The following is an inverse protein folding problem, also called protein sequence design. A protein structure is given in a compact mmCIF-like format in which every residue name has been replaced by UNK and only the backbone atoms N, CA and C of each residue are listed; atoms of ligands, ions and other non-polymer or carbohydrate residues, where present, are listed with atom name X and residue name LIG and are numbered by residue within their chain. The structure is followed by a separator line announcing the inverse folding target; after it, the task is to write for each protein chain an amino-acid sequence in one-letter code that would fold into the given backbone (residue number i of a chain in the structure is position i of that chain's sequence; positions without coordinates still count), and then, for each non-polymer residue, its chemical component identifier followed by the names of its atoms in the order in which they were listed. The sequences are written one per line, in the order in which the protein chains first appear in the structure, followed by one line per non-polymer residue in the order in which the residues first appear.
data_IF_100560735584
#
_entry.id   IF_100560735584
#
_cell.length_a   1.000
_cell.length_b   1.000
_cell.length_c   1.000
_cell.angle_alpha   90.00
_cell.angle_beta   90.00
_cell.angle_gamma   90.00
#
_symmetry.space_group_name_H-M   'P 1'
#
loop_
_entity.id
_entity.type
_entity.pdbx_description
1 polymer ?
#
# COMPACT_ATOMS: atom_id res chain seq x y z
N UNK A 1 69.50 -10.04 17.68
CA UNK A 1 68.15 -9.95 18.14
C UNK A 1 67.38 -9.36 16.82
N UNK A 2 66.35 -10.38 16.03
CA UNK A 2 65.82 -9.67 15.15
C UNK A 2 64.13 -9.36 15.90
N UNK A 3 63.97 -7.99 15.41
CA UNK A 3 62.45 -7.16 15.78
C UNK A 3 61.65 -7.38 15.25
N UNK A 4 60.94 -8.48 15.47
CA UNK A 4 59.37 -8.75 14.56
C UNK A 4 58.27 -7.60 14.59
N UNK A 5 57.90 -6.78 13.68
CA UNK A 5 57.19 -5.93 13.64
C UNK A 5 55.80 -6.78 13.39
N UNK A 6 54.86 -6.53 14.01
CA UNK A 6 53.15 -6.85 13.98
C UNK A 6 52.45 -6.10 13.70
N UNK A 7 52.42 -6.02 12.58
CA UNK A 7 51.12 -4.82 11.30
C UNK A 7 49.95 -5.81 11.86
N UNK A 8 49.08 -5.07 13.26
CA UNK A 8 47.66 -5.71 13.21
C UNK A 8 47.35 -5.02 12.03
N UNK A 9 46.65 -5.38 10.76
CA UNK A 9 45.59 -4.85 9.67
C UNK A 9 43.97 -4.95 10.57
N UNK A 10 43.11 -4.16 11.25
CA UNK A 10 42.31 -3.78 11.67
C UNK A 10 40.96 -3.55 9.88
N UNK A 11 40.65 -4.41 9.69
CA UNK A 11 40.06 -4.58 8.76
C UNK A 11 38.99 -4.24 9.49
N UNK A 12 38.60 -2.62 9.09
CA UNK A 12 37.31 -1.72 9.19
C UNK A 12 36.18 -2.42 8.36
N UNK A 13 35.07 -3.29 8.70
CA UNK A 13 34.15 -3.48 8.19
C UNK A 13 33.37 -2.50 7.80
N UNK A 14 33.25 -1.74 6.36
CA UNK A 14 32.44 -0.56 6.17
C UNK A 14 30.99 -1.77 6.06
N UNK A 15 30.40 -1.74 6.89
CA UNK A 15 28.56 -2.25 6.36
C UNK A 15 28.21 -0.99 5.60
N UNK A 16 28.46 -1.30 4.66
CA UNK A 16 27.62 -0.38 3.27
C UNK A 16 26.11 -0.87 3.22
N UNK A 17 25.31 0.03 4.10
CA UNK A 17 24.05 -0.03 4.29
C UNK A 17 23.47 0.49 2.48
N UNK A 18 22.77 -0.17 1.99
CA UNK A 18 22.61 0.30 0.78
C UNK A 18 21.46 1.50 0.90
N UNK A 19 21.95 2.48 0.05
CA UNK A 19 20.62 3.59 0.17
C UNK A 19 19.54 2.64 -0.62
N UNK A 20 18.33 3.57 0.31
CA UNK A 20 17.19 3.49 -0.71
C UNK A 20 17.37 3.83 -2.55
N UNK A 21 16.51 2.75 -3.20
CA UNK A 21 16.53 2.51 -4.36
C UNK A 21 15.73 2.34 -4.99
N UNK A 22 14.32 3.03 -5.37
CA UNK A 22 13.38 3.08 -6.15
C UNK A 22 12.97 2.70 -7.77
N UNK A 23 12.72 2.26 -8.68
CA UNK A 23 12.71 1.69 -9.98
C UNK A 23 11.86 2.40 -10.33
N UNK A 24 10.65 2.95 -9.95
CA UNK A 24 9.72 3.60 -10.62
C UNK A 24 10.18 4.63 -11.71
N UNK A 25 10.68 5.29 -11.49
CA UNK A 25 11.06 6.44 -12.95
C UNK A 25 11.78 5.51 -13.97
N UNK A 26 12.75 5.03 -14.18
CA UNK A 26 13.41 3.84 -15.08
C UNK A 26 12.55 2.97 -15.64
N UNK A 27 11.39 2.64 -15.02
CA UNK A 27 10.88 1.13 -15.47
C UNK A 27 9.73 2.14 -15.65
N UNK A 28 8.97 3.27 -15.74
CA UNK A 28 8.55 3.88 -16.18
C UNK A 28 8.68 4.31 -17.98
N UNK A 29 9.84 4.82 -18.07
CA UNK A 29 10.68 5.31 -18.89
C UNK A 29 10.77 4.68 -19.97
N UNK A 30 11.21 3.14 -19.66
CA UNK A 30 11.65 2.06 -19.92
C UNK A 30 10.19 1.30 -20.94
N UNK A 31 8.78 1.15 -20.31
CA UNK A 31 7.51 1.06 -20.89
C UNK A 31 7.19 1.97 -22.29
N UNK A 32 7.41 3.27 -21.48
CA UNK A 32 6.30 4.07 -22.60
C UNK A 32 7.30 4.11 -24.04
N UNK A 33 8.42 3.87 -24.08
CA UNK A 33 9.04 3.79 -25.31
C UNK A 33 8.43 2.32 -26.30
N UNK A 34 7.93 1.69 -25.30
CA UNK A 34 7.53 0.23 -25.85
C UNK A 34 5.73 0.26 -25.96
N UNK A 35 5.12 0.41 -25.32
CA UNK A 35 3.68 0.24 -24.82
C UNK A 35 3.11 1.35 -25.44
N UNK A 36 2.29 1.51 -26.38
CA UNK A 36 1.62 2.36 -26.82
C UNK A 36 0.02 2.65 -26.05
N UNK A 37 -0.54 1.83 -25.08
CA UNK A 37 -1.42 1.50 -24.27
C UNK A 37 -1.07 2.75 -23.12
N UNK A 38 -0.17 2.45 -22.58
CA UNK A 38 0.25 3.41 -21.96
C UNK A 38 0.82 5.10 -22.50
N UNK A 39 1.48 4.96 -23.36
CA UNK A 39 1.35 6.37 -24.34
C UNK A 39 -0.28 6.98 -24.37
N UNK A 40 -1.25 6.42 -24.41
CA UNK A 40 -2.46 6.72 -24.72
C UNK A 40 -3.21 7.08 -23.63
N UNK A 41 -2.50 6.50 -22.63
CA UNK A 41 -2.73 6.95 -20.96
C UNK A 41 -2.73 7.89 -20.57
N UNK A 42 -1.67 8.14 -20.91
CA UNK A 42 -0.54 9.44 -20.58
C UNK A 42 -1.30 10.91 -20.83
N UNK A 43 -1.68 10.67 -22.51
CA UNK A 43 -2.46 11.80 -22.90
C UNK A 43 -3.78 12.09 -21.95
N UNK A 44 -4.37 10.96 -21.94
CA UNK A 44 -5.75 11.33 -21.05
C UNK A 44 -5.58 11.54 -19.82
N UNK A 45 -4.80 11.38 -19.43
CA UNK A 45 -4.41 11.22 -17.69
C UNK A 45 -4.11 13.25 -17.93
N UNK A 46 -3.60 13.57 -18.63
CA UNK A 46 -2.95 14.76 -18.84
C UNK A 46 -3.94 15.62 -19.29
N UNK A 47 -4.92 15.36 -20.18
CA UNK A 47 -6.34 15.91 -20.78
C UNK A 47 -7.00 15.56 -19.26
N UNK A 48 -7.51 14.78 -18.41
CA UNK A 48 -8.01 14.63 -17.11
C UNK A 48 -7.23 15.58 -16.41
N UNK A 49 -6.59 15.66 -16.21
CA UNK A 49 -5.52 16.81 -15.19
C UNK A 49 -5.92 18.14 -15.07
N UNK A 50 -5.61 18.49 -16.74
CA UNK A 50 -6.24 20.18 -16.87
C UNK A 50 -7.38 20.33 -17.07
N UNK A 51 -8.88 18.73 -16.74
CA UNK A 51 -10.17 19.76 -17.19
C UNK A 51 -10.54 20.19 -16.18
N UNK A 52 -10.40 20.34 -15.13
CA UNK A 52 -10.70 21.05 -13.54
C UNK A 52 -11.91 20.82 -13.02
N UNK A 53 -12.60 19.49 -13.52
CA UNK A 53 -13.29 18.50 -12.75
C UNK A 53 -13.42 17.70 -11.61
N UNK A 54 -12.30 17.75 -11.11
CA UNK A 54 -11.86 17.33 -10.33
C UNK A 54 -12.44 17.20 -8.42
N UNK A 55 -13.55 18.65 -8.57
CA UNK A 55 -14.24 18.75 -7.00
C UNK A 55 -15.42 18.31 -7.03
N UNK A 56 -15.99 17.53 -8.47
CA UNK A 56 -17.58 17.03 -8.60
C UNK A 56 -17.45 15.54 -8.28
N UNK A 57 -16.12 14.59 -7.95
CA UNK A 57 -16.48 13.58 -8.14
C UNK A 57 -15.72 12.74 -6.73
N UNK A 58 -15.70 13.31 -5.33
CA UNK A 58 -15.11 13.20 -4.18
C UNK A 58 -16.47 11.74 -4.06
N UNK A 59 -15.76 10.45 -3.67
CA UNK A 59 -15.99 9.53 -2.78
C UNK A 59 -16.55 9.60 -1.33
N UNK A 60 -17.47 10.23 -1.15
CA UNK A 60 -17.18 10.23 0.76
C UNK A 60 -17.39 8.77 1.13
N UNK A 61 -15.87 8.84 2.28
CA UNK A 61 -15.72 8.08 3.11
C UNK A 61 -14.75 6.72 2.89
N UNK A 62 -13.60 5.85 3.03
CA UNK A 62 -13.09 5.14 3.51
C UNK A 62 -13.32 4.58 1.60
N UNK A 63 -12.31 4.15 1.50
CA UNK A 63 -12.31 3.16 -0.47
C UNK A 63 -11.36 1.97 0.37
N UNK A 64 -11.83 0.62 0.07
CA UNK A 64 -11.60 -0.13 -0.04
C UNK A 64 -10.83 -1.09 -0.78
N UNK A 65 -9.33 -1.48 -1.74
CA UNK A 65 -8.81 -1.66 -2.54
C UNK A 65 -8.32 -3.02 -2.24
N UNK A 66 -8.76 -4.25 -3.40
CA UNK A 66 -8.73 -5.77 -3.37
C UNK A 66 -7.20 -5.65 -3.60
N UNK A 67 -6.48 -6.28 -2.77
CA UNK A 67 -4.78 -6.64 -3.07
C UNK A 67 -4.54 -8.21 -3.43
N UNK A 68 -3.84 -8.73 -4.79
CA UNK A 68 -3.54 -10.12 -4.35
C UNK A 68 -2.04 -10.25 -4.75
N UNK A 69 -1.76 -10.46 -3.52
CA UNK A 69 0.03 -10.91 -3.22
C UNK A 69 0.74 -12.37 -4.36
N UNK A 70 1.29 -11.82 -5.40
CA UNK A 70 2.30 -12.84 -6.06
C UNK A 70 3.44 -13.18 -5.45
N UNK A 71 3.46 -14.28 -5.00
CA UNK A 71 5.06 -14.54 -4.14
C UNK A 71 5.84 -15.55 -4.93
N UNK A 72 6.92 -15.19 -5.94
CA UNK A 72 7.40 -15.87 -7.25
C UNK A 72 8.96 -15.74 -5.78
N UNK A 73 9.04 -17.11 -5.81
CA UNK A 73 10.62 -17.62 -5.17
C UNK A 73 11.40 -18.57 -5.68
N UNK A 74 12.71 -18.75 -5.18
CA UNK A 74 13.67 -19.35 -5.85
C UNK A 74 13.97 -20.47 -4.64
N UNK A 75 13.37 -20.20 -3.54
CA UNK A 75 14.34 -21.03 -2.62
C UNK A 75 12.89 -20.78 -1.52
N UNK A 76 12.93 -21.55 0.12
CA UNK A 76 12.51 -21.38 0.77
C UNK A 76 12.20 -19.92 1.87
N UNK A 77 13.47 -19.34 1.80
CA UNK A 77 13.46 -17.90 2.37
C UNK A 77 13.03 -16.85 1.48
N UNK A 78 12.61 -17.30 0.09
CA UNK A 78 12.12 -16.19 -0.76
C UNK A 78 10.74 -16.40 -0.30
N UNK A 79 10.02 -18.15 -0.03
CA UNK A 79 8.63 -18.00 -0.02
C UNK A 79 8.26 -17.65 1.34
N UNK A 80 8.03 -16.15 1.23
CA UNK A 80 7.59 -15.47 2.61
C UNK A 80 6.21 -16.00 2.93
N UNK A 81 6.53 -15.60 4.66
CA UNK A 81 5.06 -16.36 4.82
C UNK A 81 3.43 -15.26 4.82
N UNK A 82 2.33 -16.15 5.55
CA UNK A 82 1.42 -15.49 5.33
C UNK A 82 1.19 -14.15 6.59
N UNK A 83 1.98 -14.86 7.52
CA UNK A 83 2.15 -14.01 8.99
C UNK A 83 2.73 -12.48 8.18
N UNK A 84 3.79 -12.56 7.12
CA UNK A 84 4.54 -11.34 6.78
C UNK A 84 3.86 -10.70 5.80
N UNK A 85 3.02 -11.17 4.95
CA UNK A 85 2.04 -10.79 3.53
C UNK A 85 0.73 -9.74 4.87
N UNK A 86 0.06 -10.49 5.74
CA UNK A 86 -0.41 -9.94 6.87
C UNK A 86 0.02 -8.66 7.12
N UNK A 87 1.44 -8.62 7.49
CA UNK A 87 1.93 -7.89 8.42
C UNK A 87 1.81 -6.12 7.43
N UNK A 88 2.24 -6.64 5.83
CA UNK A 88 1.83 -5.81 5.32
C UNK A 88 1.05 -4.97 4.75
N UNK A 89 -0.57 -5.58 4.68
CA UNK A 89 -1.70 -5.50 4.89
C UNK A 89 -2.03 -4.40 5.82
N UNK A 90 -1.45 -4.78 6.64
CA UNK A 90 -1.95 -3.98 8.03
C UNK A 90 -0.86 -2.31 7.98
N UNK A 91 0.52 -2.58 7.71
CA UNK A 91 1.38 -1.51 7.41
C UNK A 91 0.80 -0.67 6.62
N UNK A 92 0.14 -0.46 5.33
CA UNK A 92 -0.61 0.19 4.24
C UNK A 92 -2.12 0.63 5.14
N UNK A 93 -2.66 0.06 5.71
CA UNK A 93 -3.60 0.30 6.18
C UNK A 93 -3.38 1.29 7.43
N UNK A 94 -2.48 1.29 8.18
CA UNK A 94 -1.79 2.19 9.46
C UNK A 94 -1.69 3.52 8.27
N UNK A 95 -0.44 3.37 7.48
CA UNK A 95 0.41 4.63 6.72
C UNK A 95 -1.18 5.11 5.91
N UNK A 96 -1.57 4.51 5.62
CA UNK A 96 -2.49 5.36 4.32
C UNK A 96 -3.53 5.68 5.40
N UNK A 97 -4.20 5.68 6.25
CA UNK A 97 -4.79 5.89 7.40
C UNK A 97 -4.32 6.97 8.50
N UNK A 98 -3.47 7.22 8.08
CA UNK A 98 -2.60 8.28 9.30
C UNK A 98 -2.84 7.71 10.81
N UNK A 99 -2.65 6.65 11.09
CA UNK A 99 -2.73 5.44 11.84
C UNK A 99 -1.67 5.21 12.74
N UNK A 100 -0.49 5.07 11.84
CA UNK A 100 0.73 4.73 12.50
C UNK A 100 1.30 5.25 13.48
N UNK A 101 1.51 4.50 14.58
CA UNK A 101 2.32 5.02 15.65
C UNK A 101 2.98 6.00 16.47
N UNK A 102 3.91 5.70 15.50
CA UNK A 102 5.58 6.52 15.09
C UNK A 102 5.09 7.77 14.23
N UNK A 103 3.82 8.60 13.99
CA UNK A 103 3.55 9.47 13.24
C UNK A 103 4.03 10.66 14.70
N UNK A 104 3.52 10.96 15.92
CA UNK A 104 4.17 11.68 17.00
C UNK A 104 4.91 11.77 16.93
N UNK A 105 6.52 10.47 16.81
CA UNK A 105 7.46 10.89 17.50
C UNK A 105 8.80 11.26 16.35
N UNK A 106 8.08 10.78 14.66
CA UNK A 106 8.91 11.56 13.84
C UNK A 106 8.46 12.56 13.07
N UNK A 107 7.53 12.84 12.55
CA UNK A 107 6.88 13.64 12.58
C UNK A 107 6.81 15.00 13.29
N UNK A 108 7.80 16.49 12.22
CA UNK A 108 7.79 17.77 13.20
C UNK A 108 6.80 18.64 13.75
N UNK A 109 6.06 19.27 14.63
CA UNK A 109 5.28 20.14 14.99
C UNK A 109 4.31 20.69 13.88
N UNK A 110 5.58 21.33 13.08
CA UNK A 110 5.00 22.59 11.85
C UNK A 110 4.41 21.77 10.60
N UNK A 111 5.24 19.96 10.57
CA UNK A 111 4.34 19.46 9.39
C UNK A 111 3.06 18.56 9.62
N UNK A 112 2.87 18.48 11.18
CA UNK A 112 1.86 17.60 11.50
C UNK A 112 0.26 18.23 10.63
N UNK A 113 -0.16 19.81 10.61
CA UNK A 113 -1.62 20.31 10.31
C UNK A 113 -1.37 19.72 8.26
N UNK A 114 -0.29 19.42 8.18
CA UNK A 114 0.03 19.49 6.83
C UNK A 114 -0.32 17.52 6.46
N UNK A 115 -0.30 17.36 7.41
CA UNK A 115 -0.39 15.29 7.12
C UNK A 115 -1.34 14.91 6.93
N UNK A 116 -1.91 14.19 5.91
CA UNK A 116 -3.19 13.61 5.60
C UNK A 116 -3.62 12.25 5.91
N UNK A 117 -5.02 11.86 6.15
CA UNK A 117 -5.13 10.52 5.79
C UNK A 117 -5.79 10.47 5.07
N UNK A 118 -5.52 9.63 4.00
CA UNK A 118 -5.15 9.42 2.16
C UNK A 118 -6.73 8.79 2.11
N UNK A 119 -7.76 7.95 2.84
CA UNK A 119 -8.81 7.47 3.29
C UNK A 119 -8.46 6.47 1.92
N UNK A 120 -8.02 5.87 2.03
CA UNK A 120 -7.40 4.55 1.29
C UNK A 120 -7.26 3.77 2.43
N UNK A 121 -7.51 2.39 2.22
CA UNK A 121 -7.40 1.16 2.92
C UNK A 121 -7.54 -0.08 1.89
N UNK A 122 -6.89 -1.15 2.43
CA UNK A 122 -6.37 -2.38 1.49
C UNK A 122 -6.62 -3.61 2.38
N UNK A 123 -7.29 -4.84 1.49
CA UNK A 123 -7.53 -5.89 2.36
C UNK A 123 -7.00 -6.78 1.37
N UNK A 124 -6.51 -7.75 1.78
CA UNK A 124 -6.44 -8.95 0.32
C UNK A 124 -7.98 -9.56 -0.19
N UNK A 125 -7.63 -9.83 -1.59
CA UNK A 125 -8.50 -10.05 -2.21
C UNK A 125 -9.24 -11.84 -1.59
N UNK A 126 -10.47 -11.76 -1.50
CA UNK A 126 -11.65 -13.04 -1.07
C UNK A 126 -12.01 -14.16 -1.79
N UNK A 127 -11.83 -13.17 -3.44
CA UNK A 127 -12.49 -13.79 -4.85
C UNK A 127 -11.14 -13.19 -5.71
N UNK A 128 -11.47 -14.59 -6.59
CA UNK A 128 -10.60 -14.55 -7.58
C UNK A 128 -11.12 -13.71 -8.98
N UNK A 129 -10.65 -13.60 -9.96
CA UNK A 129 -11.28 -12.89 -11.36
C UNK A 129 -12.29 -13.79 -12.06
N UNK A 130 -12.55 -15.32 -11.54
CA UNK A 130 -13.57 -16.10 -11.44
C UNK A 130 -14.51 -16.20 -11.09
N UNK A 131 -14.70 -15.69 -9.87
CA UNK A 131 -15.63 -15.44 -8.22
C UNK A 131 -15.24 -16.62 -7.15
N UNK A 132 -14.23 -17.39 -7.89
CA UNK A 132 -13.81 -18.40 -6.62
C UNK A 132 -13.52 -17.90 -5.81
N UNK A 133 -13.07 -18.87 -4.16
CA UNK A 133 -12.40 -18.21 -3.12
C UNK A 133 -11.38 -17.74 -3.19
N UNK A 134 -10.02 -17.15 -2.65
CA UNK A 134 -9.06 -17.44 -2.05
C UNK A 134 -8.58 -16.27 -0.82
N UNK A 135 -7.55 -16.98 -0.73
CA UNK A 135 -6.31 -15.94 0.22
C UNK A 135 -6.48 -15.01 0.01
N UNK A 136 -6.12 -14.29 -1.27
CA UNK A 136 -5.27 -13.03 -2.15
C UNK A 136 -4.25 -13.35 -2.43
N UNK A 137 -3.40 -14.46 -2.24
CA UNK A 137 -2.06 -15.02 -2.41
C UNK A 137 -1.84 -16.26 -3.23
N UNK A 138 -1.17 -16.12 -4.44
CA UNK A 138 -0.82 -16.74 -5.16
C UNK A 138 1.09 -17.12 -4.74
N UNK A 139 1.51 -18.38 -4.84
CA UNK A 139 2.93 -18.82 -5.21
C UNK A 139 3.11 -19.46 -6.14
N UNK A 140 4.42 -19.11 -6.52
CA UNK A 140 5.29 -19.94 -7.83
C UNK A 140 6.69 -20.29 -7.56
N UNK A 141 7.26 -21.39 -7.16
CA UNK A 141 8.29 -22.03 -7.26
C UNK A 141 9.35 -21.45 -8.74
N UNK A 142 10.02 -21.18 -8.78
CA UNK A 142 10.65 -20.69 -10.01
C UNK A 142 12.19 -21.31 -10.21
N UNK A 143 12.68 -21.44 -11.24
CA UNK A 143 14.32 -22.01 -11.42
C UNK A 143 15.55 -20.68 -11.28
N UNK A 144 16.85 -20.88 -10.48
CA UNK A 144 17.09 -20.25 -10.21
C UNK A 144 17.61 -19.26 -11.10
N UNK A 145 17.24 -19.62 -12.63
CA UNK A 145 17.97 -18.45 -13.42
C UNK A 145 16.66 -17.76 -13.86
N UNK A 146 15.46 -17.77 -12.96
CA UNK A 146 14.80 -17.02 -13.49
C UNK A 146 15.06 -15.74 -13.20
N UNK A 147 14.31 -14.60 -14.03
CA UNK A 147 15.15 -13.41 -13.66
C UNK A 147 13.28 -12.71 -13.46
N UNK A 148 13.71 -11.95 -12.42
CA UNK A 148 11.97 -11.69 -11.71
C UNK A 148 11.62 -10.16 -12.35
N UNK A 149 13.11 -9.47 -12.39
CA UNK A 149 12.62 -8.10 -12.61
C UNK A 149 12.13 -8.07 -14.28
N UNK A 150 11.92 -8.81 -14.88
CA UNK A 150 11.68 -8.69 -16.49
C UNK A 150 10.45 -9.68 -17.05
N UNK A 151 10.44 -10.58 -15.74
CA UNK A 151 9.36 -11.74 -16.27
C UNK A 151 8.10 -12.21 -15.01
N UNK A 152 8.10 -11.21 -13.98
CA UNK A 152 6.88 -11.51 -12.82
C UNK A 152 5.91 -11.29 -13.06
N UNK A 153 5.24 -10.72 -14.22
CA UNK A 153 4.06 -10.67 -14.98
C UNK A 153 3.92 -11.54 -16.09
N UNK A 154 4.35 -12.31 -16.12
CA UNK A 154 4.68 -13.27 -17.45
C UNK A 154 4.19 -14.82 -17.21
N UNK A 155 3.43 -15.70 -18.27
CA UNK A 155 3.43 -17.46 -17.76
C UNK A 155 4.49 -17.78 -16.99
N UNK A 156 5.83 -17.38 -17.32
CA UNK A 156 7.04 -17.60 -16.45
C UNK A 156 6.82 -17.21 -14.96
N UNK A 157 6.63 -16.96 -15.01
CA UNK A 157 6.07 -15.60 -13.57
C UNK A 157 4.62 -16.02 -13.03
N UNK A 158 3.84 -15.08 -11.94
CA UNK A 158 2.41 -15.05 -11.82
C UNK A 158 1.39 -14.07 -12.85
N UNK A 159 0.75 -14.40 -13.64
CA UNK A 159 -0.13 -13.29 -14.43
C UNK A 159 -0.52 -12.29 -13.55
N UNK A 160 -1.20 -11.50 -14.32
CA UNK A 160 -1.88 -9.84 -13.30
C UNK A 160 -2.78 -10.85 -13.64
N UNK A 161 -3.95 -10.64 -12.27
CA UNK A 161 -5.03 -10.31 -12.34
C UNK A 161 -6.11 -9.17 -12.56
N UNK A 162 -7.12 -9.21 -13.12
CA UNK A 162 -8.01 -8.05 -13.68
C UNK A 162 -7.36 -6.93 -12.76
N UNK A 163 -6.26 -5.92 -13.22
CA UNK A 163 -6.15 -4.56 -13.03
C UNK A 163 -7.24 -3.54 -12.98
N UNK A 164 -8.27 -3.69 -13.18
CA UNK A 164 -9.52 -2.72 -12.94
C UNK A 164 -10.18 -3.51 -11.87
N UNK A 165 -9.70 -4.48 -11.09
CA UNK A 165 -10.74 -4.79 -9.93
C UNK A 165 -9.40 -4.85 -8.67
N UNK A 166 -8.34 -5.33 -9.20
CA UNK A 166 -7.00 -5.41 -8.29
C UNK A 166 -5.83 -4.67 -8.13
N UNK A 167 -5.83 -4.63 -6.73
CA UNK A 167 -4.10 -4.12 -6.97
C UNK A 167 -3.38 -5.08 -7.21
N UNK A 168 -2.21 -5.76 -8.20
CA UNK A 168 -1.64 -6.59 -7.28
C UNK A 168 0.06 -6.03 -7.55
N UNK A 169 0.35 -6.81 -6.63
CA UNK A 169 1.71 -6.27 -5.75
C UNK A 169 2.53 -8.10 -5.94
N UNK A 170 3.81 -7.83 -6.86
CA UNK A 170 4.67 -9.19 -7.07
C UNK A 170 5.81 -8.78 -5.84
N UNK A 171 5.97 -10.18 -5.26
CA UNK A 171 7.15 -10.22 -4.14
C UNK A 171 8.56 -10.88 -4.96
N UNK A 172 8.96 -10.66 -5.05
CA UNK A 172 10.16 -11.61 -5.17
C UNK A 172 11.85 -11.06 -4.97
N UNK A 173 12.81 -11.65 -5.91
CA UNK A 173 14.22 -11.09 -5.70
C UNK A 173 14.42 -10.42 -6.94
N UNK A 174 14.86 -9.23 -6.73
CA UNK A 174 15.39 -8.74 -7.64
C UNK A 174 16.76 -9.27 -8.69
N UNK A 175 17.45 -8.59 -9.29
CA UNK A 175 19.13 -9.13 -9.89
C UNK A 175 19.36 -8.15 -9.10
N UNK A 176 19.20 -6.84 -9.14
CA UNK A 176 20.02 -5.32 -8.36
C UNK A 176 18.81 -5.55 -6.74
N UNK A 177 20.22 -5.91 -5.53
CA UNK A 177 20.05 -6.17 -4.34
C UNK A 177 20.06 -4.86 -3.73
N UNK A 178 20.00 -3.25 -4.68
CA UNK A 178 19.60 -2.29 -3.99
C UNK A 178 18.54 -1.82 -4.33
N UNK A 179 17.98 -2.17 -5.45
CA UNK A 179 16.67 -2.33 -5.55
C UNK A 179 15.72 -2.64 -4.17
N UNK A 180 14.56 -1.77 -3.95
CA UNK A 180 13.82 -2.21 -2.74
C UNK A 180 12.35 -2.28 -3.54
N UNK A 181 12.11 -1.70 -4.58
CA UNK A 181 10.58 -2.10 -5.37
C UNK A 181 10.40 -0.89 -6.79
N UNK A 182 9.27 -1.29 -7.36
CA UNK A 182 8.92 0.01 -7.92
C UNK A 182 7.36 -0.29 -8.39
N UNK A 183 6.79 0.64 -8.58
CA UNK A 183 5.46 0.51 -8.89
C UNK A 183 5.34 0.86 -10.37
N UNK A 184 4.00 0.81 -11.44
CA UNK A 184 3.74 1.54 -12.58
C UNK A 184 2.92 2.80 -12.02
N UNK A 185 3.02 3.73 -12.44
CA UNK A 185 2.24 5.39 -12.48
C UNK A 185 1.06 4.84 -12.82
N UNK A 186 -0.40 6.15 -12.64
CA UNK A 186 -1.66 5.56 -13.35
C UNK A 186 -1.77 5.24 -14.74
N UNK A 187 -0.87 5.97 -15.69
CA UNK A 187 -0.23 6.04 -16.68
C UNK A 187 0.05 4.54 -17.53
N UNK A 188 0.05 3.64 -17.15
CA UNK A 188 0.00 2.18 -16.98
C UNK A 188 -1.15 1.42 -16.56
N UNK A 189 -2.48 2.00 -16.26
CA UNK A 189 -3.55 1.67 -15.51
C UNK A 189 -4.30 0.38 -16.66
N UNK A 190 -4.51 -0.56 -16.65
CA UNK A 190 -4.87 -1.93 -17.06
C UNK A 190 -3.90 -2.57 -18.45
N UNK A 191 -2.50 -2.47 -17.97
CA UNK A 191 -1.79 -2.87 -18.47
C UNK A 191 -1.78 -4.40 -17.96
N UNK A 192 -0.93 -5.32 -18.51
CA UNK A 192 -0.59 -6.56 -18.06
C UNK A 192 0.41 -6.69 -17.01
N UNK A 193 0.82 -5.58 -17.00
CA UNK A 193 1.72 -5.24 -15.71
C UNK A 193 1.50 -4.25 -14.98
N UNK A 194 0.49 -4.01 -14.71
CA UNK A 194 -0.23 -2.59 -13.45
C UNK A 194 0.01 -3.14 -12.05
N UNK A 195 0.69 -2.39 -11.93
CA UNK A 195 0.51 -3.06 -10.05
C UNK A 195 2.33 -2.53 -9.64
N UNK A 196 2.52 -3.12 -8.77
CA UNK A 196 4.23 -3.14 -8.20
C UNK A 196 4.60 -4.17 -7.89
N UNK A 197 6.05 -4.22 -7.71
CA UNK A 197 7.42 -5.13 -7.44
C UNK A 197 7.65 -4.56 -5.91
N UNK A 198 7.99 -5.87 -5.17
CA UNK A 198 8.38 -5.37 -3.97
C UNK A 198 9.82 -6.66 -3.76
N UNK A 199 10.65 -6.20 -3.53
CA UNK A 199 11.78 -7.27 -2.78
C UNK A 199 11.56 -8.09 -1.85
N UNK A 200 11.59 -9.19 -1.25
CA UNK A 200 10.56 -10.19 -0.51
C UNK A 200 11.45 -9.80 1.07
N UNK A 201 12.63 -9.21 1.30
CA UNK A 201 13.63 -9.15 2.50
C UNK A 201 12.74 -7.30 2.85
N UNK A 202 12.10 -6.16 1.69
CA UNK A 202 11.51 -5.19 2.32
C UNK A 202 9.96 -5.20 2.06
N UNK A 203 9.22 -6.26 2.46
CA UNK A 203 7.72 -6.54 2.45
C UNK A 203 7.39 -7.10 3.80
N UNK A 204 6.39 -6.40 4.44
CA UNK A 204 6.26 -6.33 5.70
C UNK A 204 7.04 -5.84 6.68
N UNK A 205 6.53 -6.36 8.21
CA UNK A 205 8.01 -5.96 9.13
C UNK A 205 8.08 -7.30 9.97
N UNK A 206 7.50 -8.15 9.49
CA UNK A 206 8.21 -9.32 10.53
C UNK A 206 8.85 -10.70 9.82
N UNK A 207 9.45 -12.01 9.88
CA UNK A 207 9.67 -12.77 9.15
C UNK A 207 11.32 -12.35 7.97
N UNK A 208 11.25 -12.66 6.82
CA UNK A 208 12.16 -12.17 5.86
C UNK A 208 12.77 -10.58 6.16
N UNK A 209 11.84 -9.68 6.69
CA UNK A 209 11.74 -7.93 6.27
C UNK A 209 13.24 -8.05 7.25
N UNK A 210 14.53 -7.30 6.17
CA UNK A 210 15.22 -7.05 6.93
C UNK A 210 15.59 -5.25 7.06
N UNK A 211 16.37 -4.98 8.32
CA UNK A 211 16.64 -3.43 8.49
C UNK A 211 17.49 -3.22 7.30
N UNK A 212 17.48 -2.00 6.74
CA UNK A 212 16.86 -0.41 7.64
C UNK A 212 15.33 -0.30 7.18
N UNK A 213 15.08 -1.00 6.08
CA UNK A 213 14.15 -1.08 5.52
C UNK A 213 12.85 -2.45 5.72
N UNK A 214 12.60 -2.43 7.05
CA UNK A 214 12.09 -3.71 7.90
C UNK A 214 10.66 -3.16 8.47
N UNK A 215 10.05 -1.50 8.32
CA UNK A 215 9.01 -1.27 8.61
C UNK A 215 7.82 -1.63 7.39
N UNK A 216 8.14 -2.24 6.16
CA UNK A 216 6.75 -2.43 5.32
C UNK A 216 6.48 -0.81 4.42
N UNK A 217 7.74 0.10 4.65
CA UNK A 217 7.60 1.41 3.64
C UNK A 217 7.90 1.01 2.67
N UNK A 218 8.56 0.60 2.07
CA UNK A 218 8.78 0.44 1.10
C UNK A 218 7.54 0.08 -0.04
N UNK A 219 6.61 -0.72 0.26
CA UNK A 219 5.39 -0.83 -0.42
C UNK A 219 4.43 -0.06 -0.14
N UNK A 220 4.55 0.75 1.44
CA UNK A 220 3.79 2.17 1.06
C UNK A 220 4.40 3.88 0.15
N UNK A 221 5.56 3.76 -0.25
CA UNK A 221 6.46 4.86 -1.32
C UNK A 221 5.75 4.30 -2.58
N UNK A 222 6.21 2.60 -2.50
CA UNK A 222 5.44 2.24 -4.27
C UNK A 222 4.38 2.38 -4.53
N UNK A 223 2.94 2.40 -3.74
CA UNK A 223 1.41 2.28 -3.77
C UNK A 223 1.46 3.71 -4.06
N UNK A 224 2.40 5.06 -3.09
CA UNK A 224 1.75 6.32 -3.37
C UNK A 224 2.22 6.62 -4.90
N UNK A 225 3.42 5.86 -5.83
CA UNK A 225 3.71 5.76 -7.46
C UNK A 225 2.14 5.50 -7.79
N UNK A 226 1.97 4.23 -7.21
CA UNK A 226 0.69 3.66 -7.89
C UNK A 226 -0.30 4.13 -8.26
N UNK A 227 -0.80 5.60 -6.90
CA UNK A 227 -1.97 6.12 -7.17
C UNK A 227 -1.26 7.78 -7.73
N UNK A 228 -0.17 7.62 -8.34
CA UNK A 228 0.07 8.91 -9.22
C UNK A 228 1.06 10.03 -8.00
N UNK A 229 2.12 9.78 -6.94
CA UNK A 229 2.69 10.86 -6.22
C UNK A 229 4.22 10.61 -6.88
N UNK A 230 4.34 11.72 -6.73
CA UNK A 230 6.07 11.56 -7.43
C UNK A 230 6.98 11.53 -6.24
N UNK A 231 8.12 11.54 -6.22
CA UNK A 231 8.94 11.70 -5.23
C UNK A 231 8.97 12.84 -5.04
N UNK A 232 9.35 13.52 -3.82
CA UNK A 232 9.35 15.51 -2.88
C UNK A 232 10.11 16.11 -3.81
N UNK A 233 11.48 15.77 -4.74
CA UNK A 233 12.32 16.33 -5.30
C UNK A 233 11.91 16.68 -6.85
N UNK A 234 10.63 15.54 -7.51
CA UNK A 234 10.13 15.58 -8.47
C UNK A 234 10.35 14.39 -8.83
N UNK A 235 11.41 14.36 -10.49
CA UNK A 235 11.64 12.72 -10.99
C UNK A 235 13.00 13.21 -12.24
N UNK A 236 13.46 14.10 -11.70
CA UNK A 236 14.47 14.39 -12.09
C UNK A 236 15.53 14.55 -10.60
N UNK A 237 17.13 14.01 -10.47
CA UNK A 237 18.06 13.83 -9.56
C UNK A 237 18.90 15.08 -10.60
N UNK A 238 19.16 15.90 -11.31
CA UNK A 238 19.62 16.73 -11.67
C UNK A 238 19.40 17.65 -10.38
N UNK A 239 20.45 18.10 -9.37
CA UNK A 239 21.22 19.07 -8.33
C UNK A 239 20.79 20.30 -8.78
N UNK A 240 20.87 20.85 -10.20
CA UNK A 240 20.62 22.16 -10.48
C UNK A 240 19.70 22.76 -10.48
N UNK A 241 18.57 21.93 -10.62
CA UNK A 241 17.25 22.26 -10.56
C UNK A 241 16.63 22.12 -9.96
N UNK A 242 15.66 23.46 -9.34
CA UNK A 242 14.77 23.91 -8.43
C UNK A 242 13.72 24.26 -8.42
N UNK A 243 12.59 23.88 -8.27
CA UNK A 243 11.14 24.23 -8.42
C UNK A 243 10.51 24.51 -10.08
N UNK A 244 10.69 23.46 -10.87
CA UNK A 244 10.53 23.71 -12.08
C UNK A 244 9.34 22.57 -12.15
N UNK A 245 8.47 22.44 -13.44
CA UNK A 245 7.06 21.17 -13.43
C UNK A 245 8.11 19.86 -13.47
N UNK A 246 9.29 20.15 -13.79
CA UNK A 246 9.86 18.01 -13.82
C UNK A 246 10.91 18.26 -12.64
N UNK A 247 11.24 19.17 -11.72
CA UNK A 247 11.25 18.93 -10.29
C UNK A 247 10.44 19.36 -9.33
N UNK A 248 9.23 19.17 -9.49
CA UNK A 248 8.64 19.29 -8.47
C UNK A 248 7.68 18.43 -8.13
N UNK A 249 6.80 17.75 -7.43
CA UNK A 249 6.08 17.10 -7.17
C UNK A 249 4.42 17.05 -7.27
N UNK A 250 4.48 18.44 -7.47
CA UNK A 250 3.43 19.14 -8.09
C UNK A 250 2.35 19.38 -6.59
N UNK A 251 3.06 19.06 -5.53
CA UNK A 251 2.14 19.65 -3.78
C UNK A 251 2.60 20.92 -3.41
N UNK A 252 2.19 21.73 -3.26
CA UNK A 252 2.45 23.18 -2.64
C UNK A 252 2.34 23.06 -1.04
N UNK A 253 2.33 21.66 -0.47
CA UNK A 253 2.02 21.84 1.24
C UNK A 253 3.55 21.11 0.92
N UNK A 254 4.02 20.77 0.18
CA UNK A 254 5.74 20.43 0.50
C UNK A 254 6.83 21.28 -0.03
N UNK A 255 7.66 20.70 0.48
CA UNK A 255 8.88 21.83 0.24
C UNK A 255 10.07 21.30 -0.55
N UNK A 256 10.02 22.39 -1.77
CA UNK A 256 10.83 22.01 -2.88
C UNK A 256 12.19 21.43 -2.91
N UNK A 257 12.39 20.47 -3.08
CA UNK A 257 13.91 19.99 -2.78
C UNK A 257 14.29 19.18 -4.40
N UNK A 258 15.87 19.69 -4.63
CA UNK A 258 16.05 19.17 -5.72
C UNK A 258 17.04 17.85 -5.68
N UNK A 259 17.10 17.17 -4.61
CA UNK A 259 17.37 15.38 -4.30
C UNK A 259 16.85 14.89 -3.31
N UNK A 260 17.10 13.59 -2.70
CA UNK A 260 16.52 12.88 -2.06
C UNK A 260 17.24 12.96 -0.65
N UNK A 261 16.53 12.93 0.77
CA UNK A 261 17.45 12.78 1.47
C UNK A 261 17.44 11.51 1.61
N UNK A 262 18.96 10.96 1.62
CA UNK A 262 18.94 9.10 2.97
C UNK A 262 19.15 9.44 4.24
N UNK A 263 18.93 8.48 4.96
CA UNK A 263 19.62 8.11 6.16
C UNK A 263 20.46 8.29 6.54
N UNK A 264 21.48 7.90 5.40
CA UNK A 264 23.28 7.99 5.74
C UNK A 264 23.32 9.15 5.87
N UNK A 265 22.91 10.50 5.20
CA UNK A 265 23.66 11.80 5.20
C UNK A 265 23.03 12.32 6.97
N UNK A 266 22.29 11.68 7.79
CA UNK A 266 21.48 12.10 9.21
C UNK A 266 20.91 13.37 8.88
N UNK A 267 19.91 13.58 8.21
CA UNK A 267 19.08 14.47 8.27
C UNK A 267 18.47 14.95 9.40
N UNK A 268 19.02 16.45 9.92
CA UNK A 268 18.35 16.73 11.33
C UNK A 268 17.11 17.77 11.08
N UNK A 269 16.16 17.49 11.33
CA UNK A 269 15.08 18.84 11.48
C UNK A 269 15.40 19.84 12.28
N UNK A 270 15.22 21.01 11.74
CA UNK A 270 14.93 21.45 10.27
C UNK A 270 16.38 21.21 9.27
N UNK A 271 16.31 20.57 8.33
CA UNK A 271 17.10 20.73 7.29
C UNK A 271 16.91 21.53 5.90
N UNK A 272 18.20 22.02 5.46
CA UNK A 272 17.81 22.73 4.09
C UNK A 272 19.21 22.63 3.10
N UNK A 273 19.33 21.07 3.61
CA UNK A 273 20.88 20.47 2.86
C UNK A 273 20.26 20.38 1.10
N UNK A 274 19.10 19.98 0.59
CA UNK A 274 18.46 19.89 -0.33
C UNK A 274 17.43 20.76 -0.97
N UNK A 275 17.05 21.55 -0.06
CA UNK A 275 15.75 22.36 -0.51
C UNK A 275 16.36 23.56 -1.30
N UNK A 276 15.20 23.79 -2.25
CA UNK A 276 15.14 24.64 -3.21
C UNK A 276 15.70 26.13 -2.44
N UNK A 277 14.85 26.44 -1.71
CA UNK A 277 15.03 27.74 -0.74
C UNK A 277 14.94 27.54 0.54
N UNK A 278 16.01 27.99 1.30
CA UNK A 278 16.04 28.00 2.80
C UNK A 278 14.53 28.59 3.57
N UNK A 279 14.58 27.60 4.39
CA UNK A 279 13.14 27.74 5.14
C UNK A 279 13.63 28.05 6.82
N UNK A 280 12.32 28.24 7.54
CA UNK A 280 13.09 27.41 9.02
C UNK A 280 11.96 26.65 9.07
N UNK A 281 11.58 25.73 8.33
CA UNK A 281 10.93 24.51 8.29
C UNK A 281 11.67 23.42 7.68
N UNK A 282 12.64 24.07 6.64
CA UNK A 282 13.26 22.93 6.13
C UNK A 282 13.01 21.93 5.04
N UNK A 283 13.15 20.57 5.05
CA UNK A 283 12.93 19.94 4.08
C UNK A 283 11.68 18.79 4.65
N UNK A 284 11.11 18.24 3.65
CA UNK A 284 10.12 17.23 4.61
C UNK A 284 10.77 15.67 4.25
N UNK A 285 11.54 15.40 5.05
CA UNK A 285 12.24 14.19 4.71
C UNK A 285 11.62 13.21 5.43
N UNK A 286 10.77 13.24 6.24
CA UNK A 286 10.14 12.71 6.55
C UNK A 286 8.65 11.99 5.94
N UNK A 287 8.47 12.55 4.99
CA UNK A 287 7.06 12.05 3.55
C UNK A 287 7.83 10.78 3.12
N UNK A 288 6.83 9.75 3.08
CA UNK A 288 6.68 8.45 2.86
C UNK A 288 7.37 8.51 1.10
N UNK A 289 7.07 10.01 0.51
CA UNK A 289 7.80 10.09 -1.08
C UNK A 289 9.55 10.01 -0.93
N UNK A 290 9.78 10.13 0.22
CA UNK A 290 11.09 10.47 0.05
C UNK A 290 11.99 9.11 0.40
N UNK A 291 13.34 9.43 0.26
CA UNK A 291 14.03 7.93 0.32
C UNK A 291 14.77 7.61 1.92
N UNK A 292 14.54 8.18 2.73
CA UNK A 292 14.94 8.14 4.36
C UNK A 292 14.73 6.65 4.43
N UNK A 293 15.40 6.18 5.68
CA UNK A 293 14.92 4.53 5.87
C UNK A 293 13.67 4.91 7.00
N UNK A 294 12.67 3.43 6.49
CA UNK A 294 11.53 3.19 7.08
C UNK A 294 10.88 3.57 8.44
N UNK A 295 12.08 3.85 9.29
CA UNK A 295 12.01 4.60 10.94
C UNK A 295 11.74 5.76 10.79
N UNK A 296 12.54 6.70 9.35
CA UNK A 296 12.08 7.87 9.51
C UNK A 296 11.23 8.80 8.61
N UNK A 297 10.52 8.10 8.01
CA UNK A 297 9.27 8.53 7.59
C UNK A 297 7.99 7.82 7.77
N UNK A 298 7.12 8.92 7.84
CA UNK A 298 5.77 8.48 8.52
C UNK A 298 4.48 9.59 8.13
N UNK A 299 4.63 10.03 6.78
CA UNK A 299 3.62 11.19 6.66
C UNK A 299 3.26 11.12 4.89
N UNK A 300 2.08 11.14 4.54
CA UNK A 300 1.60 11.98 3.37
C UNK A 300 1.17 13.17 3.35
N UNK A 301 0.62 14.13 2.50
CA UNK A 301 0.01 15.26 2.62
C UNK A 301 -1.06 15.67 2.35
N UNK A 302 -1.43 16.48 2.51
CA UNK A 302 -2.91 17.39 1.53
C UNK A 302 -3.41 17.19 0.70
N UNK A 303 -2.09 17.59 -0.18
CA UNK A 303 -1.70 17.64 -1.81
C UNK A 303 -1.81 16.28 -2.80
N UNK A 304 -0.98 15.44 -1.65
CA UNK A 304 -0.95 14.24 -2.22
C UNK A 304 -2.11 13.46 -2.00
N UNK A 305 -2.61 13.59 -0.91
CA UNK A 305 -4.23 12.84 -0.48
C UNK A 305 -5.08 13.29 -1.90
N UNK A 306 -5.19 14.76 -2.43
CA UNK A 306 -5.30 15.35 -3.38
C UNK A 306 -5.59 14.53 -4.71
N UNK A 307 -4.21 14.45 -5.17
CA UNK A 307 -3.33 13.70 -5.93
C UNK A 307 -3.77 12.08 -6.40
N UNK A 308 -3.72 11.54 -4.89
CA UNK A 308 -4.43 9.90 -4.88
C UNK A 308 -5.63 9.77 -5.24
N UNK A 309 -6.45 10.49 -4.87
CA UNK A 309 -7.79 10.66 -5.05
C UNK A 309 -8.40 11.01 -6.14
N UNK A 310 -7.77 11.58 -6.77
CA UNK A 310 -8.29 12.07 -8.31
C UNK A 310 -7.98 11.01 -9.10
N UNK A 311 -6.39 10.22 -8.63
CA UNK A 311 -6.80 9.00 -9.50
C UNK A 311 -7.32 7.62 -9.24
N UNK A 312 -8.24 7.45 -8.51
CA UNK A 312 -9.08 6.96 -7.93
C UNK A 312 -10.22 7.27 -8.67
N UNK A 313 -10.93 8.55 -8.49
CA UNK A 313 -11.93 8.93 -9.66
C UNK A 313 -11.91 9.03 -11.26
N UNK A 314 -10.27 8.95 -11.52
CA UNK A 314 -9.83 9.04 -13.10
C UNK A 314 -9.22 7.72 -13.61
N UNK A 315 -8.22 7.20 -13.81
CA UNK A 315 -7.62 6.57 -14.40
C UNK A 315 -7.88 5.36 -13.55
N UNK A 316 -8.01 4.92 -12.24
CA UNK A 316 -8.04 3.95 -11.60
C UNK A 316 -9.43 3.41 -11.18
N UNK A 317 -10.83 4.12 -11.28
CA UNK A 317 -11.93 4.61 -11.03
C UNK A 317 -12.77 3.32 -10.77
N UNK A 318 -12.25 1.92 -11.98
CA UNK A 318 -12.69 0.86 -12.03
C UNK A 318 -12.37 -0.01 -10.66
N UNK A 319 -11.82 -0.12 -9.84
CA UNK A 319 -11.43 -0.16 -8.51
C UNK A 319 -11.97 0.04 -7.87
N UNK A 320 -13.02 1.48 -8.10
CA UNK A 320 -13.97 1.71 -6.61
C UNK A 320 -15.76 0.68 -6.95
N UNK A 321 -15.69 -0.07 -7.91
CA UNK A 321 -16.27 -1.26 -7.90
C UNK A 321 -15.96 -2.58 -7.76
N UNK A 322 -14.98 -2.40 -7.49
CA UNK A 322 -14.47 -3.90 -7.18
C UNK A 322 -15.08 -4.43 -5.97
N UNK A 323 -15.78 -5.89 -5.89
CA UNK A 323 -16.17 -6.40 -4.49
C UNK A 323 -15.16 -7.71 -4.15
N UNK A 324 -14.21 -7.48 -4.32
CA UNK A 324 -13.53 -8.25 -4.16
C UNK A 324 -12.81 -8.72 -2.88
N UNK A 325 -13.28 -7.46 -2.01
CA UNK A 325 -13.09 -7.91 -0.47
C UNK A 325 -14.20 -8.38 0.23
N UNK A 326 -14.79 -8.11 -0.55
CA UNK A 326 -16.57 -8.95 0.35
C UNK A 326 -16.32 -10.23 0.62
N UNK A 327 -16.17 -10.49 1.94
CA UNK A 327 -16.17 -12.36 2.20
C UNK A 327 -17.44 -13.24 1.25
N UNK A 328 -16.84 -14.18 1.16
CA UNK A 328 -18.05 -15.08 0.33
C UNK A 328 -18.96 -15.00 1.47
N UNK A 329 -19.77 -13.99 0.80
CA UNK A 329 -21.14 -14.61 2.25
C UNK A 329 -21.32 -15.94 2.05
N UNK A 330 -21.07 -17.16 2.57
CA UNK A 330 -22.11 -18.24 2.94
C UNK A 330 -23.63 -17.72 2.43
N UNK A 331 -23.76 -18.01 1.12
CA UNK A 331 -25.14 -17.27 0.29
C UNK A 331 -26.25 -16.79 0.97
N UNK A 332 -26.03 -15.57 0.93
CA UNK A 332 -27.15 -14.68 1.75
C UNK A 332 -28.45 -15.13 1.44
N UNK A 333 -29.09 -16.30 2.30
CA UNK A 333 -29.95 -16.70 1.80
C UNK A 333 -31.22 -15.23 1.98
N UNK A 334 -31.71 -14.97 0.86
CA UNK A 334 -32.31 -14.05 0.67
C UNK A 334 -32.05 -13.10 2.28
N UNK A 335 -31.40 -11.90 2.78
CA UNK A 335 -31.79 -11.66 3.84
C UNK A 335 -33.19 -10.76 4.09
N UNK A 336 -34.15 -11.58 4.10
CA UNK A 336 -35.53 -11.78 4.82
C UNK A 336 -35.09 -10.71 5.95
N UNK A 337 -35.43 -9.38 5.84
CA UNK A 337 -35.04 -8.36 6.93
C UNK A 337 -36.06 -8.79 7.98
N UNK A 338 -36.22 -10.04 8.50
CA UNK A 338 -36.99 -10.76 8.85
C UNK A 338 -36.69 -10.63 10.44
N UNK A 339 -35.54 -11.04 10.87
CA UNK A 339 -34.91 -11.04 12.55
C UNK A 339 -34.20 -9.79 13.12
N UNK A 340 -35.26 -9.44 13.43
CA UNK A 340 -34.61 -7.85 14.59
C UNK A 340 -34.35 -8.32 15.81
N UNK A 341 -32.75 -7.77 16.29
CA UNK A 341 -32.67 -8.43 17.50
C UNK A 341 -32.19 -6.71 18.24
N UNK A 342 -33.78 -6.46 19.41
CA UNK A 342 -33.57 -5.35 20.43
C UNK A 342 -33.30 -5.72 22.24
N UNK A 343 -32.77 -4.55 22.58
CA UNK A 343 -31.92 -3.83 22.62
C UNK A 343 -30.34 -4.46 22.18
N UNK A 344 -30.09 -3.62 20.95
CA UNK A 344 -28.73 -3.86 21.04
C UNK A 344 -27.71 -2.68 21.03
N UNK A 345 -26.69 -2.47 21.73
CA UNK A 345 -26.57 -4.07 22.68
C UNK A 345 -27.26 -4.06 23.54
N UNK A 346 -27.22 -5.02 24.22
CA UNK A 346 -28.39 -5.64 25.64
C UNK A 346 -27.86 -5.40 26.96
N UNK A 347 -28.48 -4.70 27.51
CA UNK A 347 -27.95 -4.83 29.14
C UNK A 347 -28.57 -6.35 30.03
N UNK A 348 -29.85 -6.25 30.17
CA UNK A 348 -30.76 -7.41 30.90
C UNK A 348 -31.62 -8.66 30.18
N UNK A 349 -31.74 -8.33 28.78
CA UNK A 349 -32.37 -9.19 27.79
C UNK A 349 -32.54 -8.41 26.25
N UNK A 350 -32.38 -9.81 25.44
CA UNK A 350 -32.52 -9.42 24.15
C UNK A 350 -33.71 -9.81 23.34
N UNK A 351 -34.76 -9.66 22.99
CA UNK A 351 -35.88 -9.45 21.90
C UNK A 351 -35.22 -10.45 20.69
N UNK A 352 -36.17 -11.00 20.07
CA UNK A 352 -35.78 -11.44 18.87
C UNK A 352 -37.27 -11.34 17.94
N UNK A 353 -37.53 -10.85 17.04
CA UNK A 353 -38.91 -10.35 16.88
C UNK A 353 -38.10 -10.95 14.74
N UNK A 354 -39.25 -11.85 14.41
CA UNK A 354 -39.12 -12.22 13.01
C UNK A 354 -40.87 -12.04 12.58
N UNK A 355 -40.90 -11.18 11.51
CA UNK A 355 -42.49 -10.83 10.49
C UNK A 355 -42.65 -12.32 9.69
N UNK A 356 -42.23 -12.90 9.63
CA UNK A 356 -41.87 -13.73 8.36
C UNK A 356 -41.35 -15.18 8.66
N UNK A 357 -41.29 -15.58 9.66
CA UNK A 357 -40.30 -17.32 10.07
C UNK A 357 -40.97 -17.35 11.49
N UNK A 358 -41.24 -18.37 11.98
CA UNK A 358 -41.65 -18.83 13.31
C UNK A 358 -40.25 -19.25 13.85
N UNK A 359 -39.76 -18.16 14.57
CA UNK A 359 -38.47 -18.65 15.22
C UNK A 359 -38.72 -19.82 16.53
N UNK A 360 -38.20 -20.57 16.69
CA UNK A 360 -38.65 -21.97 17.85
C UNK A 360 -37.56 -22.40 18.54
N UNK A 361 -36.58 -21.77 18.64
CA UNK A 361 -35.23 -21.76 19.18
C UNK A 361 -34.23 -20.88 18.89
N UNK A 362 -33.59 -20.55 19.88
CA UNK A 362 -32.47 -19.50 20.23
C UNK A 362 -30.96 -19.85 21.03
N UNK A 363 -30.16 -19.95 20.32
CA UNK A 363 -28.86 -20.38 20.83
C UNK A 363 -28.09 -19.15 21.18
N UNK A 364 -27.10 -18.95 21.93
CA UNK A 364 -26.58 -17.76 22.35
C UNK A 364 -24.71 -18.27 22.45
N UNK A 365 -23.94 -18.30 21.46
CA UNK A 365 -22.75 -18.13 21.88
C UNK A 365 -21.49 -17.26 21.94
N UNK A 366 -20.90 -17.60 23.61
CA UNK A 366 -19.40 -17.15 23.08
C UNK A 366 -18.39 -16.53 22.28
N UNK A 367 -17.73 -15.55 22.41
CA UNK A 367 -16.92 -15.05 21.18
C UNK A 367 -15.50 -16.56 21.02
N UNK A 368 -15.51 -17.33 22.00
CA UNK A 368 -14.83 -18.36 21.79
C UNK A 368 -15.62 -19.78 21.36
N UNK A 369 -16.91 -19.42 20.33
CA UNK A 369 -17.81 -20.41 20.02
C UNK A 369 -18.04 -20.87 21.41
N UNK A 370 -18.23 -21.25 22.46
CA UNK A 370 -18.71 -22.08 23.42
C UNK A 370 -20.43 -21.46 23.44
N UNK A 371 -21.52 -22.52 23.62
CA UNK A 371 -22.84 -22.33 23.55
C UNK A 371 -23.03 -21.87 25.49
N UNK A 372 -23.26 -20.68 25.20
CA UNK A 372 -23.13 -20.07 26.97
C UNK A 372 -24.90 -20.44 26.96
N UNK A 373 -25.96 -20.06 25.69
CA UNK A 373 -27.28 -19.82 26.60
C UNK A 373 -28.34 -20.66 24.88
N UNK A 374 -29.26 -21.99 25.64
CA UNK A 374 -30.21 -22.20 24.26
C UNK A 374 -31.34 -21.97 25.17
N UNK A 375 -32.41 -21.74 24.14
CA UNK A 375 -33.86 -21.35 24.57
C UNK A 375 -34.93 -21.66 23.41
N UNK A 376 -35.60 -22.45 24.06
CA UNK A 376 -36.89 -22.27 22.92
C UNK A 376 -38.31 -21.47 23.09
N UNK A 377 -38.41 -20.87 21.91
CA UNK A 377 -39.63 -19.36 22.21
C UNK A 377 -40.50 -19.98 21.86
N UNK A 378 -41.63 -19.55 23.16
CA UNK A 378 -42.62 -19.78 23.48
C UNK A 378 -43.67 -18.82 22.92
N UNK A 379 -44.36 -19.20 21.33
CA UNK A 379 -45.07 -18.20 20.83
C UNK A 379 -46.36 -17.44 21.67
N UNK A 380 -46.13 -16.52 21.46
CA UNK A 380 -47.49 -15.84 22.52
C UNK A 380 -48.21 -15.21 20.64
N UNK A 381 -49.02 -15.81 20.57
CA UNK A 381 -50.11 -15.64 19.21
C UNK A 381 -51.14 -14.49 19.83
N UNK A 382 -51.18 -13.02 19.37
CA UNK A 382 -51.74 -11.42 19.53
C UNK A 382 -52.91 -11.80 18.57
N UNK A 383 -53.79 -12.24 18.61
CA UNK A 383 -55.06 -11.91 17.34
C UNK A 383 -55.18 -10.26 17.40
N UNK A 384 -54.91 -10.08 16.36
CA UNK A 384 -55.29 -8.85 15.84
C UNK A 384 -56.78 -8.56 15.78
N UNK A 385 -57.10 -7.98 15.94
CA UNK A 385 -58.77 -7.38 15.68
C UNK A 385 -58.93 -6.18 14.64
#
# INVERSE_FOLDING_TARGET
MKKILLVLSSAFFLSAYGQRTCGTVEKAEEQFAKDPVAQANRESLRNFLTSNNYAQSRTAGVITIPVVVHVIYKNATQNISDAQIASQIKILNDDFRKLNTDFNAVVPAVFKPMAADLELSFCLATKKPDGSATTGVERKSVASSFNFDNNYYKASGLTVWDPTKYLNIWVGAFTDQRLLGWAYPPDFAGTAYDGLCIGYQYFGNTGTATAPFNKGRTATHEIGHYFGLNHIWGNSNDATVCGTAINDDGCADTPATNQPYYSEDNPVFPDNQFTCVNSTNGAMFMNYMDYVYDAHMAMFTNDQKTIAQNVMVGPRASLLNSNACSLLAVNDVEKANTINLFPNPAVNYISVASPLVKITEVEIFANDGKLVRKANVKTKLTKST
#
